data_IF_039186761839
#
_entry.id   IF_039186761839
#
_cell.length_a   1.000
_cell.length_b   1.000
_cell.length_c   1.000
_cell.angle_alpha   90.00
_cell.angle_beta   90.00
_cell.angle_gamma   90.00
#
_symmetry.space_group_name_H-M   'P 1'
#
loop_
_entity.id
_entity.type
_entity.pdbx_description
1 polymer ?
#
# COMPACT_ATOMS: atom_id res chain seq x y z
N UNK A 1 2.30 -27.79 7.46
CA UNK A 1 3.31 -26.94 7.44
C UNK A 1 3.07 -25.62 6.57
N UNK A 2 2.51 -25.01 5.96
CA UNK A 2 2.53 -23.98 4.55
C UNK A 2 3.62 -22.96 4.43
N UNK A 3 4.36 -23.60 3.68
CA UNK A 3 5.69 -22.29 3.38
C UNK A 3 5.19 -21.48 1.98
N UNK A 4 3.93 -20.48 3.01
CA UNK A 4 3.08 -19.23 2.02
C UNK A 4 4.27 -18.19 1.80
N UNK A 5 4.25 -17.73 0.76
CA UNK A 5 5.28 -16.16 0.81
C UNK A 5 4.81 -15.03 1.29
N UNK A 6 5.66 -14.10 1.82
CA UNK A 6 5.41 -13.13 2.00
C UNK A 6 5.99 -11.83 1.36
N UNK A 7 5.35 -11.06 0.63
CA UNK A 7 6.34 -9.66 0.07
C UNK A 7 6.15 -9.07 0.62
N UNK A 8 7.82 -7.99 0.85
CA UNK A 8 8.30 -7.30 1.03
C UNK A 8 8.18 -5.97 0.41
N UNK A 9 7.24 -4.88 0.17
CA UNK A 9 7.24 -4.14 -0.94
C UNK A 9 7.65 -3.19 0.08
N UNK A 10 8.71 -2.10 -0.62
CA UNK A 10 9.71 -1.30 -0.03
C UNK A 10 9.88 0.02 -1.10
N UNK A 11 9.98 1.49 -0.25
CA UNK A 11 10.40 2.35 -0.94
C UNK A 11 11.35 3.01 0.06
N UNK A 12 12.99 3.07 -0.65
CA UNK A 12 13.33 4.10 0.06
C UNK A 12 13.43 5.40 -0.26
N UNK A 13 13.35 6.34 0.25
CA UNK A 13 13.21 7.59 0.23
C UNK A 13 14.45 8.45 -0.37
N UNK A 14 14.11 9.31 -0.80
CA UNK A 14 15.40 10.53 -1.21
C UNK A 14 16.80 10.72 -0.28
N UNK A 15 17.98 10.45 -0.17
CA UNK A 15 19.28 10.10 0.97
C UNK A 15 19.38 9.05 1.64
N UNK A 16 18.76 8.01 1.15
CA UNK A 16 18.89 6.51 2.16
C UNK A 16 18.59 6.60 3.25
N UNK A 17 18.16 6.95 4.06
CA UNK A 17 17.41 7.13 5.58
C UNK A 17 16.81 6.62 5.73
N UNK A 18 15.73 6.43 5.30
CA UNK A 18 14.68 6.03 5.46
C UNK A 18 14.04 5.04 4.91
N UNK A 19 13.12 3.70 4.79
CA UNK A 19 12.43 2.61 4.42
C UNK A 19 11.71 2.49 5.08
N UNK A 20 10.44 2.61 3.66
CA UNK A 20 8.72 2.64 3.60
C UNK A 20 8.69 0.92 3.74
N UNK A 21 8.08 0.18 4.55
CA UNK A 21 7.40 -1.39 4.08
C UNK A 21 6.50 -1.54 4.09
N UNK A 22 5.85 -2.31 3.37
CA UNK A 22 4.48 -2.95 3.36
C UNK A 22 4.75 -4.21 3.12
N UNK A 23 4.43 -5.29 4.62
CA UNK A 23 4.20 -6.87 4.58
C UNK A 23 3.08 -7.29 4.09
N UNK A 24 2.99 -8.04 2.86
CA UNK A 24 1.58 -8.60 2.69
C UNK A 24 1.65 -9.77 2.41
N UNK A 25 0.59 -11.08 2.52
CA UNK A 25 0.46 -12.34 1.32
C UNK A 25 0.22 -12.08 -0.07
N UNK A 26 -0.18 -10.82 -0.28
CA UNK A 26 -0.71 -10.45 -1.44
C UNK A 26 0.26 -9.90 -2.76
N UNK A 27 0.30 -10.59 -3.80
CA UNK A 27 1.64 -10.50 -4.37
C UNK A 27 0.87 -9.42 -5.46
N UNK A 28 0.62 -7.81 -4.99
CA UNK A 28 0.32 -6.83 -5.53
C UNK A 28 0.86 -5.45 -5.99
N UNK A 29 1.94 -6.13 -6.87
CA UNK A 29 3.49 -5.17 -6.82
C UNK A 29 2.72 -3.20 -6.90
N UNK A 30 1.97 -3.23 -8.29
CA UNK A 30 1.71 -1.67 -8.54
C UNK A 30 0.73 -1.11 -7.67
N UNK A 31 0.13 -1.69 -7.02
CA UNK A 31 -0.46 -0.68 -6.10
C UNK A 31 0.06 -0.97 -4.97
N UNK A 32 0.93 -1.75 -4.23
CA UNK A 32 1.60 -1.68 -3.10
C UNK A 32 2.81 -0.43 -3.49
N UNK A 33 3.27 -0.24 -4.30
CA UNK A 33 4.26 0.77 -4.87
C UNK A 33 3.36 2.38 -4.87
N UNK A 34 2.76 1.98 -5.69
CA UNK A 34 2.04 3.39 -5.84
C UNK A 34 0.86 3.74 -4.49
N UNK A 35 1.27 2.80 -3.60
CA UNK A 35 1.03 3.38 -2.30
C UNK A 35 2.05 3.58 -1.20
N UNK A 36 2.84 2.89 -1.27
CA UNK A 36 3.98 3.45 -0.61
C UNK A 36 4.75 4.96 -1.66
N UNK A 37 4.40 5.07 -2.47
CA UNK A 37 4.45 7.01 -2.78
C UNK A 37 3.69 7.80 -2.43
N UNK A 38 2.84 7.37 -2.08
CA UNK A 38 1.45 8.09 -1.63
C UNK A 38 1.78 8.51 0.09
N UNK A 39 2.39 6.95 0.77
CA UNK A 39 3.13 7.06 2.31
C UNK A 39 3.88 8.29 1.98
N UNK A 40 5.11 7.96 1.33
CA UNK A 40 6.24 8.81 1.69
C UNK A 40 5.73 10.79 1.30
N UNK A 41 4.68 10.58 0.67
CA UNK A 41 4.05 11.87 0.08
C UNK A 41 3.32 12.69 1.41
N UNK A 42 3.16 12.08 2.01
CA UNK A 42 2.11 11.90 3.33
C UNK A 42 3.35 12.66 4.09
N UNK A 43 3.92 11.57 4.34
CA UNK A 43 5.19 11.92 5.61
C UNK A 43 5.89 12.93 4.81
N UNK A 44 6.63 13.43 3.79
CA UNK A 44 7.14 14.64 3.08
C UNK A 44 6.49 15.95 3.42
N UNK A 45 5.14 15.99 3.91
CA UNK A 45 4.00 17.04 3.79
C UNK A 45 3.60 17.23 5.30
N UNK A 46 3.77 16.18 6.41
CA UNK A 46 3.66 15.93 7.78
C UNK A 46 2.44 15.58 7.85
N UNK A 47 1.37 15.09 7.27
CA UNK A 47 -0.15 14.91 6.81
C UNK A 47 -0.30 13.33 7.55
N UNK A 48 0.10 13.29 9.16
CA UNK A 48 0.00 12.47 9.99
C UNK A 48 -1.40 11.51 9.82
N UNK A 49 -2.34 12.78 10.24
CA UNK A 49 -3.80 11.94 10.02
C UNK A 49 -4.60 11.23 8.73
N UNK A 50 -4.25 11.94 7.74
CA UNK A 50 -4.31 11.55 6.61
C UNK A 50 -3.16 9.77 6.20
N UNK A 51 -2.51 9.77 6.73
CA UNK A 51 -1.73 8.61 6.41
C UNK A 51 -2.47 7.47 7.39
N UNK A 52 -2.42 8.05 8.70
CA UNK A 52 -2.98 6.99 10.13
C UNK A 52 -4.74 6.81 9.08
N UNK A 53 -5.71 7.61 8.95
CA UNK A 53 -6.99 7.24 8.05
C UNK A 53 -6.16 6.12 7.31
N UNK A 54 -5.98 6.44 6.07
CA UNK A 54 -5.27 5.15 5.08
C UNK A 54 -4.95 4.19 4.95
N UNK A 55 -3.96 3.98 6.12
CA UNK A 55 -3.21 2.66 6.45
C UNK A 55 -4.27 2.06 7.31
N UNK A 56 -5.30 2.42 8.27
CA UNK A 56 -6.46 2.15 8.83
C UNK A 56 -7.67 1.64 7.75
N UNK A 57 -7.80 2.28 7.12
CA UNK A 57 -8.53 1.94 6.24
C UNK A 57 -8.42 0.54 5.27
N UNK A 58 -7.21 0.80 4.71
CA UNK A 58 -6.08 -0.30 4.07
C UNK A 58 -6.69 -1.72 4.67
N UNK A 59 -6.52 -1.31 6.07
CA UNK A 59 -5.91 -2.54 6.69
C UNK A 59 -7.32 -3.37 7.25
N UNK A 60 -8.70 -2.70 7.13
CA UNK A 60 -9.77 -3.00 7.85
C UNK A 60 -10.60 -3.37 6.63
N UNK A 61 -10.20 -2.97 5.59
CA UNK A 61 -10.92 -3.33 4.11
C UNK A 61 -10.88 -4.63 4.10
N UNK A 62 -11.69 -5.54 3.29
CA UNK A 62 -11.82 -6.61 3.44
C UNK A 62 -11.00 -6.94 2.22
N UNK A 63 -10.20 -8.01 1.98
CA UNK A 63 -9.28 -8.29 0.62
C UNK A 63 -10.47 -8.58 -0.94
N UNK A 64 -10.32 -7.76 -1.37
CA UNK A 64 -11.15 -7.51 -2.88
C UNK A 64 -10.73 -8.53 -3.65
N UNK A 65 -12.30 -8.85 -4.12
CA UNK A 65 -12.48 -10.08 -5.33
C UNK A 65 -11.20 -9.37 -6.36
N UNK A 66 -10.97 -10.72 -7.37
CA UNK A 66 -9.93 -10.13 -8.36
C UNK A 66 -10.91 -9.06 -9.52
N UNK A 67 -9.92 -8.21 -9.82
CA UNK A 67 -10.45 -7.32 -10.42
C UNK A 67 -11.78 -6.77 -10.09
N UNK A 68 -11.79 -6.01 -9.11
CA UNK A 68 -12.75 -5.38 -8.35
C UNK A 68 -11.59 -3.86 -8.15
N UNK A 69 -12.39 -2.59 -8.40
CA UNK A 69 -11.67 -1.43 -8.46
C UNK A 69 -12.18 -1.11 -6.64
N UNK A 70 -10.77 -1.17 -5.55
CA UNK A 70 -11.12 -0.41 -4.67
C UNK A 70 -10.88 0.91 -4.65
N UNK A 71 -12.09 1.36 -4.13
CA UNK A 71 -11.79 2.89 -3.66
C UNK A 71 -11.39 3.00 -2.19
N UNK A 72 -9.82 2.94 -2.18
CA UNK A 72 -9.48 3.67 -0.66
C UNK A 72 -9.72 5.41 -0.78
N UNK A 73 -10.27 5.54 0.25
CA UNK A 73 -9.99 6.60 0.52
C UNK A 73 -8.72 7.69 0.57
N UNK A 74 -7.55 7.42 0.22
CA UNK A 74 -6.48 8.00 -0.58
C UNK A 74 -7.46 9.03 -1.45
N UNK A 75 -6.05 10.09 -2.08
CA UNK A 75 -6.76 11.22 -3.08
C UNK A 75 -6.90 10.65 -3.75
N UNK A 76 -6.64 9.25 -4.36
CA UNK A 76 -6.75 8.76 -6.10
C UNK A 76 -7.06 7.51 -5.79
N UNK A 77 -7.96 7.23 -6.99
CA UNK A 77 -8.70 5.96 -7.52
C UNK A 77 -7.78 5.48 -7.55
N UNK A 78 -7.04 4.02 -6.73
CA UNK A 78 -6.58 2.88 -6.89
C UNK A 78 -7.04 1.55 -7.19
N UNK A 79 -7.15 1.27 -8.38
CA UNK A 79 -7.35 0.39 -9.39
C UNK A 79 -6.53 -0.33 -9.06
N UNK A 80 -7.05 -1.79 -8.42
CA UNK A 80 -6.60 -3.29 -7.79
C UNK A 80 -7.02 -4.19 -9.23
N UNK A 81 -6.13 -4.20 -10.22
CA UNK A 81 -6.59 -5.44 -10.98
C UNK A 81 -5.55 -6.46 -10.86
N UNK A 82 -6.05 -7.46 -10.36
CA UNK A 82 -4.95 -8.67 -10.63
C UNK A 82 -5.36 -9.80 -11.23
N UNK A 83 -4.11 -10.27 -12.16
CA UNK A 83 -3.96 -10.54 -13.17
C UNK A 83 -4.05 -12.31 -12.42
N UNK A 84 -4.92 -13.30 -12.72
CA UNK A 84 -4.88 -14.42 -11.86
C UNK A 84 -4.24 -15.67 -12.78
#
# INVERSE_FOLDING_TARGET
>A
MESKQRFGFCRLTSGGRVCLCILSYLPWFEVYYKLLNTLADYLAKELEDDLNETLKSLYSHPVPKANTPVHLSVNQELFIASEQ
#
